data_IF_018715923554
#
_entry.id   IF_018715923554
#
_cell.length_a   1.000
_cell.length_b   1.000
_cell.length_c   1.000
_cell.angle_alpha   90.00
_cell.angle_beta   90.00
_cell.angle_gamma   90.00
#
_symmetry.space_group_name_H-M   'P 1'
#
loop_
_entity.id
_entity.type
_entity.pdbx_description
1 polymer ?
#
# COMPACT_ATOMS: atom_id res chain seq x y z
N UNK A 1 -72.02 -5.60 30.73
CA UNK A 1 -72.58 -6.62 31.22
C UNK A 1 -73.11 -7.28 30.47
N UNK A 2 -73.25 -8.57 30.40
CA UNK A 2 -72.94 -9.72 31.31
C UNK A 2 -72.91 -11.39 30.23
N UNK A 3 -71.58 -11.98 29.81
CA UNK A 3 -71.74 -13.58 29.76
C UNK A 3 -72.97 -14.32 29.52
N UNK A 4 -72.45 -15.45 28.62
CA UNK A 4 -72.63 -17.47 29.02
C UNK A 4 -72.72 -17.89 28.16
N UNK A 5 -71.57 -18.42 27.36
CA UNK A 5 -71.51 -20.14 27.57
C UNK A 5 -72.49 -20.74 27.24
N UNK A 6 -72.37 -21.79 26.02
CA UNK A 6 -71.99 -23.70 26.50
C UNK A 6 -72.15 -24.22 24.89
N UNK A 7 -71.28 -25.32 25.65
CA UNK A 7 -70.85 -26.30 24.50
C UNK A 7 -71.30 -27.48 24.71
N UNK A 8 -71.65 -28.70 23.55
CA UNK A 8 -71.59 -29.86 23.60
C UNK A 8 -71.24 -30.71 22.73
N UNK A 9 -70.62 -31.94 22.94
CA UNK A 9 -70.06 -32.84 22.36
C UNK A 9 -70.68 -33.81 21.44
N UNK A 10 -70.03 -34.35 20.35
CA UNK A 10 -70.38 -35.65 19.33
C UNK A 10 -70.85 -37.28 20.21
N UNK A 11 -71.40 -37.94 19.65
CA UNK A 11 -70.26 -39.21 19.35
C UNK A 11 -70.49 -40.19 18.01
N UNK A 12 -69.71 -40.54 17.28
CA UNK A 12 -69.15 -41.98 17.32
C UNK A 12 -70.19 -43.20 16.20
N UNK A 13 -70.01 -43.60 15.37
CA UNK A 13 -68.52 -44.51 14.90
C UNK A 13 -69.29 -45.71 14.25
N UNK A 14 -68.31 -46.24 13.18
CA UNK A 14 -68.10 -47.46 12.53
C UNK A 14 -67.22 -47.58 11.43
N UNK A 15 -66.07 -47.64 11.20
CA UNK A 15 -64.92 -49.15 11.55
C UNK A 15 -65.40 -49.93 10.88
N UNK A 16 -65.09 -50.41 9.53
CA UNK A 16 -65.31 -51.85 9.39
C UNK A 16 -64.44 -51.87 7.53
N UNK A 17 -64.12 -51.17 7.06
CA UNK A 17 -63.42 -51.11 5.92
C UNK A 17 -62.29 -50.59 5.57
N UNK A 18 -61.38 -51.00 6.86
CA UNK A 18 -60.04 -50.71 6.38
C UNK A 18 -58.58 -51.54 6.78
N UNK A 19 -58.75 -52.45 6.24
CA UNK A 19 -57.82 -53.75 5.66
C UNK A 19 -57.50 -54.57 4.43
N UNK A 20 -56.98 -53.69 4.09
CA UNK A 20 -56.30 -54.19 2.56
C UNK A 20 -55.22 -53.53 1.67
N UNK A 21 -54.41 -53.53 2.80
CA UNK A 21 -53.06 -53.91 2.39
C UNK A 21 -52.57 -53.45 0.69
N UNK A 22 -51.80 -52.51 0.64
CA UNK A 22 -50.41 -52.44 -0.31
C UNK A 22 -49.30 -51.71 0.01
N UNK A 23 -48.16 -52.59 0.48
CA UNK A 23 -47.34 -51.82 0.95
C UNK A 23 -46.62 -51.79 -0.32
N UNK A 24 -46.19 -50.69 -0.67
CA UNK A 24 -45.28 -50.23 -1.85
C UNK A 24 -45.17 -48.87 -1.67
N UNK A 25 -44.66 -47.59 -0.49
CA UNK A 25 -43.80 -46.39 -0.81
C UNK A 25 -42.44 -45.95 -0.40
N UNK A 26 -42.06 -47.29 0.34
CA UNK A 26 -40.49 -47.02 1.06
C UNK A 26 -39.55 -47.66 -0.05
N UNK A 27 -39.89 -48.78 -0.73
CA UNK A 27 -38.23 -49.07 -1.56
C UNK A 27 -38.61 -48.19 -2.84
N UNK A 28 -39.44 -47.64 -3.64
CA UNK A 28 -39.13 -46.79 -4.79
C UNK A 28 -38.39 -45.12 -4.35
N UNK A 29 -38.70 -44.33 -2.71
CA UNK A 29 -37.91 -43.46 -2.27
C UNK A 29 -36.50 -43.83 -1.75
N UNK A 30 -35.80 -44.89 -1.11
CA UNK A 30 -34.66 -45.31 -0.66
C UNK A 30 -33.45 -45.68 -2.25
N UNK A 31 -34.53 -46.17 -3.86
CA UNK A 31 -33.66 -46.38 -4.91
C UNK A 31 -33.76 -45.04 -5.55
N UNK A 32 -34.53 -44.42 -5.67
CA UNK A 32 -34.72 -42.85 -6.02
C UNK A 32 -33.63 -41.91 -5.29
N UNK A 33 -33.59 -42.34 -4.12
CA UNK A 33 -32.43 -40.91 -3.51
C UNK A 33 -31.13 -41.62 -3.50
N UNK A 34 -31.27 -42.70 -3.61
CA UNK A 34 -29.53 -43.44 -3.96
C UNK A 34 -29.09 -43.09 -5.23
N UNK A 35 -30.08 -42.94 -6.00
CA UNK A 35 -29.57 -42.81 -7.94
C UNK A 35 -29.29 -41.12 -8.02
N UNK A 36 -30.18 -40.47 -7.19
CA UNK A 36 -29.77 -38.98 -7.44
C UNK A 36 -28.81 -38.87 -6.85
N UNK A 37 -28.28 -39.45 -5.21
CA UNK A 37 -26.95 -38.88 -4.74
C UNK A 37 -26.06 -39.53 -5.85
N UNK A 38 -26.05 -40.34 -6.06
CA UNK A 38 -24.60 -41.39 -6.91
C UNK A 38 -24.76 -40.25 -8.39
N UNK A 39 -25.57 -39.84 -8.93
CA UNK A 39 -25.90 -38.92 -10.12
C UNK A 39 -25.38 -37.41 -10.02
N UNK A 40 -25.09 -37.13 -8.38
CA UNK A 40 -25.00 -35.80 -8.04
C UNK A 40 -23.41 -36.25 -7.40
N UNK A 41 -23.07 -36.98 -6.82
CA UNK A 41 -21.64 -37.34 -6.59
C UNK A 41 -20.80 -37.26 -7.92
N UNK A 42 -21.58 -38.55 -8.75
CA UNK A 42 -20.72 -38.78 -10.32
C UNK A 42 -20.70 -37.14 -10.93
N UNK A 43 -21.38 -36.53 -10.88
CA UNK A 43 -21.52 -34.79 -11.36
C UNK A 43 -20.14 -34.18 -10.83
N UNK A 44 -20.18 -34.21 -9.53
CA UNK A 44 -19.34 -33.19 -8.51
C UNK A 44 -18.05 -34.58 -9.11
N UNK A 45 -17.43 -35.34 -9.48
CA UNK A 45 -16.25 -36.11 -9.21
C UNK A 45 -16.11 -35.59 -10.63
N UNK A 46 -17.21 -36.17 -11.67
CA UNK A 46 -16.73 -35.71 -13.04
C UNK A 46 -15.98 -34.33 -13.46
N UNK A 47 -16.74 -33.55 -12.54
CA UNK A 47 -16.35 -31.78 -12.54
C UNK A 47 -15.10 -31.94 -11.92
N UNK A 48 -13.86 -32.23 -12.20
CA UNK A 48 -12.60 -31.97 -11.91
C UNK A 48 -12.45 -30.26 -12.45
N UNK A 49 -12.30 -29.35 -10.85
CA UNK A 49 -12.52 -27.73 -11.12
C UNK A 49 -10.71 -28.04 -11.65
N UNK A 50 -10.97 -27.50 -13.27
CA UNK A 50 -9.78 -27.03 -13.98
C UNK A 50 -8.94 -26.03 -13.51
N UNK A 51 -8.08 -26.72 -12.60
CA UNK A 51 -7.02 -26.00 -11.78
C UNK A 51 -5.92 -25.18 -13.29
N UNK A 52 -6.70 -24.06 -13.53
CA UNK A 52 -6.09 -23.79 -14.26
C UNK A 52 -4.55 -23.67 -13.69
N UNK A 53 -3.21 -23.89 -13.79
CA UNK A 53 -2.24 -23.70 -13.57
C UNK A 53 -1.72 -22.68 -14.12
N UNK A 54 -1.74 -21.19 -13.35
CA UNK A 54 -0.78 -20.15 -13.29
C UNK A 54 -0.10 -20.01 -12.43
N UNK A 55 1.09 -20.33 -12.19
CA UNK A 55 2.58 -19.71 -12.85
C UNK A 55 3.31 -19.99 -13.74
N UNK A 56 3.20 -19.02 -14.86
CA UNK A 56 4.41 -18.86 -14.91
C UNK A 56 5.37 -18.49 -14.26
N UNK A 57 6.01 -19.49 -14.08
CA UNK A 57 7.13 -19.26 -13.00
C UNK A 57 8.40 -18.32 -14.11
N UNK A 58 8.31 -17.46 -13.78
CA UNK A 58 9.19 -15.82 -14.03
C UNK A 58 10.53 -17.00 -13.92
N UNK A 59 11.21 -17.69 -14.97
CA UNK A 59 12.67 -17.91 -14.38
C UNK A 59 12.97 -16.54 -15.60
N UNK A 60 12.79 -15.34 -14.39
CA UNK A 60 13.93 -14.90 -14.81
C UNK A 60 14.96 -15.31 -13.81
N UNK A 61 15.89 -15.31 -14.81
CA UNK A 61 17.45 -14.92 -14.51
C UNK A 61 17.41 -13.67 -13.24
N UNK A 62 18.03 -14.55 -12.00
CA UNK A 62 18.23 -13.31 -11.31
C UNK A 62 19.14 -12.48 -11.51
N UNK A 63 18.61 -11.09 -12.11
CA UNK A 63 19.57 -10.37 -12.15
C UNK A 63 19.67 -9.34 -11.11
N UNK A 64 20.93 -10.16 -10.41
CA UNK A 64 21.56 -9.68 -9.10
C UNK A 64 22.00 -7.94 -9.58
N UNK A 65 21.42 -7.49 -9.51
CA UNK A 65 22.24 -5.85 -9.65
C UNK A 65 23.10 -5.86 -8.94
N UNK A 66 24.98 -5.19 -9.24
CA UNK A 66 26.00 -5.30 -8.21
C UNK A 66 25.54 -4.05 -7.50
N UNK A 67 26.10 -4.16 -6.03
CA UNK A 67 26.23 -3.27 -5.36
C UNK A 67 27.22 -1.90 -5.89
N UNK A 68 26.78 -0.74 -5.77
CA UNK A 68 28.06 0.46 -5.65
C UNK A 68 28.38 0.73 -4.60
N UNK A 69 29.66 0.48 -4.33
CA UNK A 69 30.30 1.31 -2.63
C UNK A 69 31.62 0.64 -2.25
N UNK A 70 31.82 1.02 -1.24
CA UNK A 70 31.19 1.81 -0.39
C UNK A 70 31.83 3.19 -0.39
N UNK A 71 30.77 4.11 -0.65
CA UNK A 71 30.93 5.71 -0.96
C UNK A 71 31.17 6.57 1.25
N UNK A 72 32.30 7.11 0.69
CA UNK A 72 32.66 7.48 2.36
C UNK A 72 32.03 8.76 2.56
N UNK A 73 31.95 9.09 3.75
CA UNK A 73 31.22 10.11 3.91
C UNK A 73 32.07 11.67 3.96
N UNK A 74 33.10 11.08 3.80
CA UNK A 74 34.54 12.27 3.97
C UNK A 74 34.14 13.04 2.47
N UNK A 75 33.54 12.16 1.17
CA UNK A 75 33.25 13.14 -0.07
C UNK A 75 32.06 13.02 -0.02
N UNK A 76 31.24 13.79 0.46
CA UNK A 76 29.99 14.03 0.44
C UNK A 76 29.75 15.63 1.76
N UNK A 77 29.53 16.80 1.74
CA UNK A 77 29.23 17.86 2.03
C UNK A 77 28.58 18.05 3.48
N UNK A 78 29.35 18.71 4.82
CA UNK A 78 28.63 18.50 5.95
C UNK A 78 29.90 17.70 6.55
N UNK A 79 29.05 17.49 8.18
CA UNK A 79 30.13 17.12 9.22
C UNK A 79 29.22 15.69 9.88
N UNK A 80 29.54 14.80 10.70
CA UNK A 80 28.51 14.13 11.62
C UNK A 80 27.92 12.56 10.72
N UNK A 81 26.58 12.09 11.45
CA UNK A 81 26.46 11.05 11.14
C UNK A 81 24.91 11.42 9.54
N UNK A 82 25.24 10.46 8.76
CA UNK A 82 24.19 10.70 8.12
C UNK A 82 22.60 10.31 8.83
N UNK A 83 21.94 11.30 8.18
CA UNK A 83 20.35 11.06 8.73
C UNK A 83 19.13 10.67 8.31
N UNK A 84 19.25 11.25 6.68
CA UNK A 84 18.29 10.62 6.06
C UNK A 84 18.66 11.08 4.72
N UNK A 85 18.35 10.63 3.59
CA UNK A 85 18.82 10.41 2.00
C UNK A 85 17.39 10.11 1.13
N UNK A 86 17.11 11.06 0.23
CA UNK A 86 15.85 10.35 -0.66
C UNK A 86 16.52 11.05 -2.01
N UNK A 87 15.35 10.69 -2.67
CA UNK A 87 15.67 10.98 -4.20
C UNK A 87 14.42 10.43 -5.55
N UNK A 88 14.56 11.35 -6.40
CA UNK A 88 13.05 11.36 -7.18
C UNK A 88 13.62 11.73 -8.23
N UNK A 89 12.94 11.21 -9.51
CA UNK A 89 13.09 11.62 -10.54
C UNK A 89 11.77 12.72 -11.38
N UNK A 90 12.54 13.97 -11.37
CA UNK A 90 11.97 14.78 -11.96
C UNK A 90 11.13 14.71 -13.25
N UNK A 91 10.00 15.71 -13.94
CA UNK A 91 9.71 15.16 -14.85
C UNK A 91 10.59 15.56 -16.72
N UNK A 92 11.60 16.48 -16.28
CA UNK A 92 12.54 16.64 -16.95
C UNK A 92 13.61 15.49 -17.40
N UNK A 93 12.94 14.38 -16.44
CA UNK A 93 14.02 13.52 -16.50
C UNK A 93 15.16 13.97 -15.84
N UNK A 94 15.80 14.61 -14.53
CA UNK A 94 16.84 14.14 -14.18
C UNK A 94 16.01 13.56 -12.50
N UNK A 95 17.10 13.17 -11.96
CA UNK A 95 17.28 12.71 -10.63
C UNK A 95 17.22 13.93 -9.94
N UNK A 96 16.52 14.03 -8.59
CA UNK A 96 16.99 15.17 -7.44
C UNK A 96 17.22 14.41 -6.75
N UNK A 97 18.33 14.52 -5.93
CA UNK A 97 18.92 13.47 -5.22
C UNK A 97 19.17 14.63 -3.49
N UNK A 98 18.75 14.57 -2.42
CA UNK A 98 19.22 14.87 -1.46
C UNK A 98 19.66 13.96 -0.32
N UNK A 99 20.23 14.72 0.65
CA UNK A 99 20.40 13.94 1.80
C UNK A 99 20.49 15.04 3.28
N UNK A 100 20.27 14.88 4.48
CA UNK A 100 20.41 15.60 5.73
C UNK A 100 21.47 14.40 6.40
N UNK A 101 22.67 15.41 7.23
CA UNK A 101 23.82 15.14 7.44
C UNK A 101 24.36 16.18 8.61
N UNK A 102 24.56 15.68 9.89
CA UNK A 102 24.91 17.29 11.05
C UNK A 102 23.84 18.54 11.42
N UNK A 103 22.85 18.28 11.09
CA UNK A 103 21.81 19.28 11.13
C UNK A 103 21.24 19.74 9.76
N UNK A 104 21.94 19.46 8.75
CA UNK A 104 22.23 20.12 7.46
C UNK A 104 21.66 19.43 6.02
N UNK A 105 20.94 20.06 5.26
CA UNK A 105 20.42 18.97 4.05
C UNK A 105 20.98 19.63 3.09
N UNK A 106 21.22 18.53 2.18
CA UNK A 106 22.27 18.93 0.82
C UNK A 106 21.41 18.79 -0.50
N UNK A 107 21.16 19.34 -1.62
CA UNK A 107 20.74 18.75 -2.46
C UNK A 107 21.70 18.63 -3.79
N UNK A 108 21.21 18.02 -4.89
CA UNK A 108 22.09 17.95 -6.03
C UNK A 108 20.97 17.87 -6.98
N UNK A 109 21.22 17.71 -8.35
CA UNK A 109 20.66 17.02 -9.58
C UNK A 109 21.64 15.92 -10.31
N UNK A 110 21.65 14.77 -10.62
CA UNK A 110 22.00 14.00 -11.61
C UNK A 110 21.56 13.78 -13.23
N UNK A 111 22.01 14.11 -14.02
CA UNK A 111 21.37 13.85 -15.65
C UNK A 111 21.06 12.49 -15.31
N UNK A 112 20.38 11.46 -16.55
CA UNK A 112 19.77 9.90 -16.76
C UNK A 112 20.87 10.08 -18.17
N UNK A 113 21.02 8.68 -18.12
CA UNK A 113 21.78 8.41 -19.66
C UNK A 113 20.67 7.61 -20.68
N UNK A 114 21.07 8.08 -21.79
CA UNK A 114 19.89 7.14 -22.77
C UNK A 114 19.20 5.66 -22.71
N UNK A 115 20.34 4.92 -21.59
CA UNK A 115 19.97 3.90 -20.89
C UNK A 115 18.71 4.37 -19.74
N UNK A 116 18.34 5.17 -18.98
CA UNK A 116 17.92 5.73 -18.15
C UNK A 116 18.55 4.78 -16.86
N UNK A 117 20.20 5.05 -17.14
CA UNK A 117 20.82 5.03 -15.86
C UNK A 117 21.11 6.32 -14.94
N UNK A 118 21.32 6.83 -13.96
CA UNK A 118 22.09 7.89 -13.22
C UNK A 118 23.22 7.83 -13.80
N UNK A 119 23.61 9.24 -14.47
CA UNK A 119 24.95 9.75 -14.82
C UNK A 119 25.87 10.56 -13.72
N UNK A 120 26.43 9.27 -12.94
CA UNK A 120 26.59 10.23 -11.64
C UNK A 120 28.27 11.05 -11.93
N UNK A 121 28.99 10.72 -13.17
CA UNK A 121 29.98 11.43 -13.58
C UNK A 121 29.45 13.12 -13.81
N UNK A 122 28.03 13.73 -14.47
CA UNK A 122 27.80 14.54 -14.34
C UNK A 122 26.72 15.08 -13.46
N UNK A 123 26.75 14.45 -12.54
CA UNK A 123 25.61 15.37 -11.12
C UNK A 123 26.85 16.51 -10.62
N UNK A 124 25.69 17.67 -10.69
CA UNK A 124 25.58 18.88 -10.54
C UNK A 124 26.42 19.10 -9.05
N UNK A 125 27.22 20.25 -8.90
CA UNK A 125 27.66 20.15 -7.38
C UNK A 125 26.65 20.54 -6.20
N UNK A 126 26.79 19.95 -5.43
CA UNK A 126 26.04 20.23 -4.45
C UNK A 126 25.25 21.07 -3.54
N UNK A 127 24.42 21.99 -3.76
CA UNK A 127 23.54 23.12 -3.09
C UNK A 127 22.97 22.72 -2.03
N UNK A 128 23.80 23.95 -0.76
CA UNK A 128 23.11 23.96 0.21
C UNK A 128 24.30 24.88 1.63
N UNK A 129 24.69 25.01 2.07
CA UNK A 129 23.96 23.84 3.45
C UNK A 129 22.31 24.77 3.65
N UNK A 130 21.31 23.71 3.74
CA UNK A 130 20.01 24.35 4.08
C UNK A 130 19.76 23.69 5.68
N UNK A 131 19.72 24.36 6.47
CA UNK A 131 19.66 24.39 8.35
C UNK A 131 18.55 23.82 8.33
N UNK A 132 18.39 22.56 9.22
CA UNK A 132 16.92 22.61 10.32
C UNK A 132 16.16 23.64 10.69
N UNK A 133 16.72 24.56 10.66
CA UNK A 133 15.96 25.41 12.40
C UNK A 133 14.92 26.23 10.93
N UNK A 134 15.22 26.38 9.70
CA UNK A 134 14.00 26.79 8.37
C UNK A 134 12.81 25.78 8.35
N UNK A 135 13.42 24.73 9.08
CA UNK A 135 12.30 23.35 8.83
C UNK A 135 11.26 23.44 10.31
N UNK A 136 9.81 22.85 10.18
CA UNK A 136 9.29 22.77 11.17
C UNK A 136 9.63 21.61 12.15
N UNK A 137 9.05 21.06 13.70
CA UNK A 137 9.83 20.50 14.73
C UNK A 137 10.84 20.88 14.73
N UNK A 138 11.09 19.90 15.92
CA UNK A 138 12.61 19.64 16.27
C UNK A 138 13.74 18.59 16.58
N UNK A 139 14.85 18.74 16.89
CA UNK A 139 15.76 17.67 17.10
C UNK A 139 16.19 17.18 15.41
N UNK A 140 16.41 16.10 15.44
CA UNK A 140 17.41 15.58 14.08
C UNK A 140 16.48 15.03 12.79
N UNK A 141 16.76 15.33 11.77
CA UNK A 141 16.03 14.48 10.15
C UNK A 141 15.95 12.85 10.80
N UNK A 142 14.53 12.32 10.69
CA UNK A 142 14.49 10.87 10.68
C UNK A 142 14.42 9.89 9.96
N UNK A 143 13.77 11.14 8.83
CA UNK A 143 13.32 10.89 7.41
C UNK A 143 12.56 11.70 6.40
N UNK A 144 13.13 11.45 5.07
CA UNK A 144 12.84 12.17 4.11
C UNK A 144 12.15 11.83 2.96
N UNK A 145 11.10 12.12 2.32
CA UNK A 145 10.98 11.45 1.06
C UNK A 145 10.24 12.97 -0.02
N UNK A 146 9.90 12.71 -1.27
CA UNK A 146 9.21 13.17 -2.41
C UNK A 146 9.56 12.43 -3.62
N UNK A 147 7.79 13.01 -4.31
CA UNK A 147 7.93 11.92 -5.28
C UNK A 147 6.63 13.18 -6.19
N UNK A 148 6.68 12.84 -7.52
CA UNK A 148 5.67 13.65 -8.39
C UNK A 148 4.26 13.09 -7.82
N UNK A 149 3.43 13.81 -7.96
CA UNK A 149 1.87 13.74 -8.11
C UNK A 149 1.53 13.51 -9.52
N UNK A 150 0.27 12.61 -9.64
CA UNK A 150 -0.38 13.08 -11.47
C UNK A 150 -0.44 14.25 -11.68
N UNK A 151 -1.02 14.62 -11.22
CA UNK A 151 -1.14 17.04 -11.26
C UNK A 151 0.03 17.09 -11.62
N UNK A 152 1.34 16.77 -11.60
CA UNK A 152 2.50 16.98 -12.28
C UNK A 152 3.35 18.17 -10.85
N UNK A 153 2.75 18.12 -9.66
CA UNK A 153 3.75 18.55 -8.53
C UNK A 153 4.23 17.84 -7.68
N UNK A 154 5.26 18.30 -6.73
CA UNK A 154 6.00 17.59 -6.34
C UNK A 154 5.49 17.49 -4.54
N UNK A 155 5.32 16.43 -4.04
CA UNK A 155 4.90 16.02 -3.12
C UNK A 155 6.07 15.69 -2.22
N UNK A 156 6.27 16.55 -0.97
CA UNK A 156 7.59 16.40 -0.35
C UNK A 156 7.44 16.07 1.36
N UNK A 157 7.75 15.25 1.56
CA UNK A 157 7.21 15.16 3.25
C UNK A 157 8.87 14.39 4.06
N UNK A 158 8.61 14.72 5.06
CA UNK A 158 9.79 14.14 6.19
C UNK A 158 8.93 13.79 7.94
N UNK A 159 9.82 13.30 8.59
CA UNK A 159 9.69 12.95 9.76
C UNK A 159 10.81 13.80 10.74
N UNK A 160 10.33 14.73 11.61
CA UNK A 160 11.75 15.42 12.50
C UNK A 160 10.75 15.41 13.93
N UNK A 161 11.73 14.66 15.25
CA UNK A 161 10.98 14.95 16.67
C UNK A 161 9.52 14.55 16.75
N UNK A 162 9.91 12.99 15.75
CA UNK A 162 8.45 12.00 15.74
C UNK A 162 6.77 12.64 15.41
N UNK A 163 6.86 13.65 14.61
CA UNK A 163 6.07 14.41 13.77
C UNK A 163 6.64 14.15 12.55
N UNK A 164 5.46 14.08 11.91
CA UNK A 164 5.27 14.33 9.91
C UNK A 164 5.05 15.51 9.56
N UNK A 165 5.41 15.79 8.56
CA UNK A 165 5.36 17.02 7.47
C UNK A 165 5.47 16.71 6.10
N UNK A 166 4.00 17.69 5.95
CA UNK A 166 4.29 17.05 4.23
C UNK A 166 3.52 18.52 3.55
N UNK A 167 4.41 19.03 2.54
CA UNK A 167 3.70 19.99 1.54
C UNK A 167 3.69 19.43 0.19
N UNK A 168 2.98 20.69 -0.52
CA UNK A 168 3.19 20.38 -2.10
C UNK A 168 3.74 21.53 -2.84
N UNK A 169 4.64 21.40 -3.78
CA UNK A 169 5.60 22.51 -4.81
C UNK A 169 5.40 22.31 -5.63
N UNK A 170 5.01 23.00 -6.39
CA UNK A 170 4.66 23.21 -7.75
C UNK A 170 5.74 23.15 -8.33
N UNK A 171 5.71 22.65 -10.08
CA UNK A 171 7.14 22.86 -11.09
C UNK A 171 6.77 24.07 -11.55
N UNK A 172 7.90 24.63 -12.15
CA UNK A 172 8.94 25.53 -13.22
C UNK A 172 8.42 25.15 -14.42
N UNK A 173 8.15 25.77 -15.53
CA UNK A 173 8.05 25.89 -16.95
C UNK A 173 9.47 25.00 -17.75
N UNK A 174 10.62 24.52 -16.92
CA UNK A 174 11.47 23.54 -17.21
C UNK A 174 11.49 22.76 -16.29
N UNK A 175 10.53 22.34 -15.93
CA UNK A 175 10.06 20.81 -14.70
C UNK A 175 11.24 20.51 -13.35
N UNK A 176 11.29 21.68 -13.17
CA UNK A 176 12.50 22.25 -11.69
C UNK A 176 11.42 22.61 -10.48
N UNK A 177 11.11 22.01 -9.03
CA UNK A 177 10.37 22.31 -8.14
C UNK A 177 10.68 23.87 -8.24
N UNK A 178 9.46 24.39 -7.81
CA UNK A 178 9.45 26.10 -7.72
C UNK A 178 9.00 26.06 -5.73
N UNK A 179 9.95 26.36 -5.06
CA UNK A 179 10.18 26.05 -4.10
C UNK A 179 9.77 27.75 -3.57
N UNK A 180 9.58 28.46 -4.05
CA UNK A 180 9.31 29.79 -4.07
C UNK A 180 7.71 29.66 -3.86
N UNK A 181 7.35 28.95 -4.59
CA UNK A 181 5.70 28.79 -4.13
C UNK A 181 5.30 27.49 -3.89
N UNK A 182 5.98 26.92 -2.76
CA UNK A 182 5.74 25.84 -2.30
C UNK A 182 4.54 26.13 -0.74
N UNK A 183 3.73 24.89 -1.10
CA UNK A 183 2.54 25.42 0.30
C UNK A 183 3.53 25.30 1.13
N UNK A 184 2.69 26.34 2.55
CA UNK A 184 2.73 25.77 3.87
C UNK A 184 2.61 24.17 4.22
N UNK A 185 3.54 23.77 5.13
CA UNK A 185 3.66 23.21 5.78
C UNK A 185 2.45 22.30 6.43
N UNK A 186 1.34 21.21 5.81
CA UNK A 186 1.01 20.77 6.68
C UNK A 186 1.58 19.43 7.60
N UNK A 187 0.34 19.19 8.81
CA UNK A 187 1.40 18.89 9.82
C UNK A 187 1.00 19.61 11.60
N UNK A 188 1.21 19.33 12.65
CA UNK A 188 2.67 18.06 12.51
C UNK A 188 1.43 16.59 12.43
N UNK A 189 1.60 15.81 11.67
CA UNK A 189 1.65 14.03 11.76
C UNK A 189 1.90 13.34 12.81
N UNK A 190 1.20 13.01 13.60
CA UNK A 190 1.94 12.21 15.59
C UNK A 190 1.86 10.57 14.51
N UNK A 191 3.24 10.71 14.81
CA UNK A 191 3.60 8.89 15.16
C UNK A 191 2.94 7.70 15.44
N UNK A 192 2.12 8.19 16.40
CA UNK A 192 0.59 7.70 17.13
C UNK A 192 -0.44 6.99 16.36
N UNK A 193 -0.62 7.86 15.31
CA UNK A 193 -1.29 7.47 14.22
C UNK A 193 -0.93 6.80 13.07
N UNK A 194 0.37 5.83 12.76
CA UNK A 194 1.01 4.89 11.99
C UNK A 194 1.15 3.73 12.61
N UNK A 195 1.08 2.69 12.64
CA UNK A 195 1.42 1.57 12.72
C UNK A 195 2.87 1.32 13.21
N UNK A 196 3.26 0.49 14.16
CA UNK A 196 4.67 0.53 14.64
C UNK A 196 4.87 0.96 16.00
N UNK A 197 6.06 1.66 16.41
CA UNK A 197 6.51 1.68 17.62
C UNK A 197 8.13 2.40 17.54
N UNK A 198 8.20 3.35 18.58
CA UNK A 198 9.38 3.87 18.09
C UNK A 198 9.43 5.19 17.02
N UNK A 199 10.90 5.58 16.71
CA UNK A 199 11.05 6.43 15.79
C UNK A 199 10.75 6.14 14.44
N UNK A 200 10.52 7.25 13.53
CA UNK A 200 10.71 7.03 12.03
C UNK A 200 11.98 6.30 11.94
N UNK A 201 12.46 5.45 11.04
CA UNK A 201 13.75 5.63 10.36
C UNK A 201 13.56 4.95 8.75
N UNK A 202 12.86 5.56 8.24
CA UNK A 202 12.57 5.67 6.62
C UNK A 202 11.06 5.79 6.16
N UNK A 203 10.91 6.96 5.08
CA UNK A 203 10.09 6.86 4.30
C UNK A 203 10.18 7.04 2.89
N UNK A 204 9.03 6.16 1.87
CA UNK A 204 9.06 6.04 0.55
C UNK A 204 7.88 6.46 0.30
N UNK A 205 8.04 6.89 -1.08
CA UNK A 205 6.24 6.84 -1.74
C UNK A 205 6.80 7.44 -3.14
N UNK A 206 5.94 6.65 -4.34
CA UNK A 206 6.26 6.55 -5.78
C UNK A 206 4.57 6.43 -6.33
N UNK A 207 4.48 6.97 -7.31
CA UNK A 207 3.25 7.19 -8.00
C UNK A 207 3.57 5.26 -8.92
N UNK A 208 2.45 4.38 -9.07
CA UNK A 208 2.73 3.24 -9.84
C UNK A 208 1.97 3.58 -10.92
N UNK A 209 2.23 2.67 -12.40
CA UNK A 209 1.57 3.31 -13.83
C UNK A 209 0.36 3.21 -13.51
N UNK A 210 -0.71 2.78 -12.74
CA UNK A 210 -1.85 2.22 -12.79
C UNK A 210 -2.64 4.45 -12.02
N UNK A 211 -1.27 5.03 -11.66
CA UNK A 211 -2.29 5.89 -10.83
C UNK A 211 -2.15 6.26 -9.76
N UNK A 212 -1.69 4.89 -8.93
CA UNK A 212 -2.35 4.79 -7.66
C UNK A 212 -0.69 4.94 -6.62
N UNK A 213 -0.81 5.26 -5.04
CA UNK A 213 0.54 5.94 -4.69
C UNK A 213 0.62 4.36 -3.96
N UNK A 214 2.31 3.94 -4.17
CA UNK A 214 2.68 2.91 -3.28
C UNK A 214 3.46 3.75 -2.08
N UNK A 215 3.19 3.70 -1.00
CA UNK A 215 3.62 4.31 0.28
C UNK A 215 4.43 3.24 1.09
N UNK A 216 5.72 3.66 1.54
CA UNK A 216 5.96 2.53 2.53
C UNK A 216 6.68 3.03 3.55
N UNK A 217 7.20 3.40 4.28
CA UNK A 217 8.10 2.93 5.85
C UNK A 217 8.39 2.61 6.82
N UNK A 218 9.55 2.46 7.47
CA UNK A 218 10.35 1.68 8.77
C UNK A 218 10.25 2.54 9.73
N UNK A 219 9.57 1.47 10.93
CA UNK A 219 9.82 2.24 12.04
C UNK A 219 9.22 0.90 13.03
N UNK A 220 10.35 0.99 14.41
CA UNK A 220 10.64 -0.26 15.67
C UNK A 220 10.75 -1.22 14.44
N UNK A 221 11.95 -1.16 13.56
CA UNK A 221 12.29 -2.33 12.84
C UNK A 221 11.52 -3.30 12.12
N UNK A 222 10.10 -2.56 11.85
CA UNK A 222 9.85 -3.36 11.01
C UNK A 222 9.23 -2.22 9.45
N UNK A 223 8.95 -2.93 8.78
CA UNK A 223 8.15 -2.04 6.91
C UNK A 223 7.07 -2.53 7.20
N UNK A 224 6.56 -1.24 6.65
CA UNK A 224 4.98 -1.15 6.47
C UNK A 224 4.65 -0.59 4.91
N UNK A 225 3.45 -0.94 4.62
CA UNK A 225 3.39 -0.50 3.51
C UNK A 225 1.70 -0.92 2.55
N UNK A 226 1.61 0.60 1.72
CA UNK A 226 0.39 0.60 1.63
C UNK A 226 0.14 0.93 0.30
N UNK A 227 -0.88 0.81 -0.32
CA UNK A 227 -1.25 1.00 -1.53
C UNK A 227 -2.35 2.15 -1.40
N UNK A 228 -2.36 3.56 -2.11
CA UNK A 228 -3.30 4.83 -2.19
C UNK A 228 -4.00 4.63 -3.33
N UNK A 229 -5.25 4.62 -3.20
CA UNK A 229 -6.25 4.36 -3.96
C UNK A 229 -5.77 5.97 -4.87
N UNK A 230 -5.96 6.51 -5.73
CA UNK A 230 -6.08 7.32 -6.87
C UNK A 230 -7.37 8.20 -6.69
N UNK A 231 -6.78 9.81 -6.26
CA UNK A 231 -7.83 10.90 -5.69
C UNK A 231 -8.16 10.41 -4.60
N UNK A 232 -6.98 9.93 -3.64
CA UNK A 232 -7.25 9.37 -1.96
C UNK A 232 -5.71 9.93 -1.36
N UNK A 233 -5.02 10.93 -2.28
CA UNK A 233 -3.84 11.45 -1.76
C UNK A 233 -4.30 12.43 -0.76
N UNK A 234 -4.17 12.33 0.47
CA UNK A 234 -4.09 13.48 1.36
C UNK A 234 -2.45 14.04 1.62
N UNK A 235 -2.14 14.76 2.29
CA UNK A 235 -1.17 15.46 2.77
C UNK A 235 -0.92 14.74 3.65
#
# INVERSE_FOLDING_TARGET
>A
MGKKETNIKTPVQTLKDLKKQTKLPFITSIFLSTLILLVFFGLVILRKPRVERVPEVFVGEEVICSWGGPLPLSNLPGTGDMQSQAGYIMPNGELQQGFWRGGQGWVRTVPMRADNTPDWGNASSWGGPLPLSNLPGTGDMQSQAGYIMPNGELQQGFWRGGQGWVRTVPMRADNTPDWGNASSWGGPLPLSNLPGTGDMQSQAGYIMPNGELQQGFWRGGQGWVRTVPKGEFRP
#
